data_IF_890803297523
#
_entry.id   IF_890803297523
#
_cell.length_a   1.000
_cell.length_b   1.000
_cell.length_c   1.000
_cell.angle_alpha   90.00
_cell.angle_beta   90.00
_cell.angle_gamma   90.00
#
_symmetry.space_group_name_H-M   'P 1'
#
loop_
_entity.id
_entity.type
_entity.pdbx_description
1 polymer ?
#
# COMPACT_ATOMS: atom_id res chain seq x y z
N UNK A 1 1.15 59.13 16.41
CA UNK A 1 1.59 57.98 16.41
C UNK A 1 1.73 57.48 18.25
N UNK A 2 1.87 56.35 18.54
CA UNK A 2 1.74 55.94 19.57
C UNK A 2 2.65 54.30 19.19
N UNK A 3 3.57 53.79 20.04
CA UNK A 3 4.78 52.54 20.36
C UNK A 3 3.42 51.53 20.37
N UNK A 4 3.49 50.40 19.43
CA UNK A 4 3.16 49.08 19.76
C UNK A 4 4.15 48.52 20.59
N UNK A 5 4.20 48.53 21.84
CA UNK A 5 5.48 47.69 22.49
C UNK A 5 4.95 45.80 22.43
N UNK A 6 5.36 45.19 21.39
CA UNK A 6 5.11 43.69 21.03
C UNK A 6 5.52 42.69 22.50
N UNK A 7 4.21 42.49 22.96
CA UNK A 7 4.84 41.31 24.02
C UNK A 7 5.30 40.52 22.91
N UNK A 8 6.11 39.76 23.83
CA UNK A 8 6.65 38.44 23.44
C UNK A 8 6.54 37.50 24.60
N UNK A 9 5.98 35.88 24.44
CA UNK A 9 5.72 34.81 25.64
C UNK A 9 7.46 34.86 25.80
N UNK A 10 7.37 34.87 26.68
CA UNK A 10 9.07 34.25 27.28
C UNK A 10 8.44 32.42 27.30
N UNK A 11 9.45 31.98 26.42
CA UNK A 11 8.90 30.72 26.10
C UNK A 11 10.54 30.29 27.49
N UNK A 12 9.98 29.56 28.18
CA UNK A 12 10.59 28.69 29.53
C UNK A 12 11.77 27.76 29.14
N UNK A 13 12.99 28.15 28.52
CA UNK A 13 14.11 27.52 27.78
C UNK A 13 14.32 26.27 28.62
N UNK A 14 13.76 25.56 29.51
CA UNK A 14 14.07 24.35 29.98
C UNK A 14 13.63 23.13 29.54
N UNK A 15 12.46 22.89 28.31
CA UNK A 15 12.15 21.58 27.61
C UNK A 15 12.64 21.55 26.03
N UNK A 16 13.72 22.47 26.10
CA UNK A 16 14.47 22.22 24.96
C UNK A 16 15.43 21.00 24.60
N UNK A 17 16.01 21.12 25.75
CA UNK A 17 17.13 19.69 25.71
C UNK A 17 17.01 18.27 26.13
N UNK A 18 15.62 18.27 25.94
CA UNK A 18 15.10 16.77 26.01
C UNK A 18 14.49 15.97 24.60
N UNK A 19 14.42 16.74 23.69
CA UNK A 19 14.10 16.75 22.39
C UNK A 19 15.40 15.75 21.39
N UNK A 20 15.68 14.76 21.99
CA UNK A 20 17.00 14.21 21.17
C UNK A 20 16.70 14.34 19.47
N UNK A 21 16.90 15.05 18.49
CA UNK A 21 16.42 15.19 17.68
C UNK A 21 17.72 14.74 16.91
N UNK A 22 18.41 12.97 17.59
CA UNK A 22 19.21 12.45 16.49
C UNK A 22 18.05 12.21 15.40
N UNK A 23 18.57 12.78 14.23
CA UNK A 23 17.70 12.02 12.64
C UNK A 23 17.63 10.69 12.63
N UNK A 24 16.68 9.99 12.65
CA UNK A 24 16.59 8.88 12.74
C UNK A 24 17.17 8.42 11.51
N UNK A 25 18.29 8.36 11.02
CA UNK A 25 18.65 7.85 10.17
C UNK A 25 19.70 6.45 10.38
N UNK A 26 19.36 6.46 11.67
CA UNK A 26 19.48 4.93 12.26
C UNK A 26 20.14 4.01 11.31
N UNK A 27 21.17 3.53 10.98
CA UNK A 27 21.39 2.25 9.83
C UNK A 27 20.31 1.18 11.08
N UNK A 28 19.29 0.95 10.38
CA UNK A 28 18.65 -0.16 10.79
C UNK A 28 18.89 -1.31 10.79
N UNK A 29 19.93 -1.49 10.05
CA UNK A 29 20.52 -3.05 10.60
C UNK A 29 21.61 -3.66 11.99
N UNK A 30 20.45 -2.96 12.64
CA UNK A 30 20.98 -4.15 13.60
C UNK A 30 20.55 -5.50 13.66
N UNK A 31 22.04 -6.48 13.66
CA UNK A 31 22.02 -7.78 13.77
C UNK A 31 21.77 -8.23 15.20
N UNK A 32 20.58 -7.27 15.94
CA UNK A 32 19.76 -7.88 17.35
C UNK A 32 18.88 -8.61 17.23
N UNK A 33 18.14 -9.20 18.58
CA UNK A 33 17.34 -10.21 18.93
C UNK A 33 15.92 -9.66 18.33
N UNK A 34 15.59 -10.37 17.16
CA UNK A 34 14.52 -9.61 17.17
C UNK A 34 13.47 -9.28 18.20
N UNK A 35 12.42 -8.60 18.15
CA UNK A 35 11.33 -8.28 19.10
C UNK A 35 10.55 -9.23 19.85
N UNK A 36 10.25 -10.28 18.98
CA UNK A 36 9.28 -11.30 19.05
C UNK A 36 10.28 -12.23 19.82
N UNK A 37 11.54 -12.48 19.78
CA UNK A 37 12.73 -13.59 20.60
C UNK A 37 12.55 -12.97 21.94
N UNK A 38 12.84 -11.69 22.17
CA UNK A 38 12.89 -11.07 23.28
C UNK A 38 11.69 -11.05 23.94
N UNK A 39 10.53 -11.27 23.68
CA UNK A 39 8.87 -11.46 24.35
C UNK A 39 8.96 -12.64 24.69
N UNK A 40 9.20 -13.72 23.82
CA UNK A 40 9.21 -15.25 24.41
C UNK A 40 10.64 -15.38 25.22
N UNK A 41 11.83 -14.96 25.47
CA UNK A 41 12.73 -15.08 25.79
C UNK A 41 12.40 -14.01 27.36
N UNK A 42 11.09 -13.24 27.24
CA UNK A 42 10.61 -12.81 28.39
C UNK A 42 9.41 -13.27 28.99
N UNK A 43 9.23 -14.66 28.64
CA UNK A 43 8.01 -15.51 28.91
C UNK A 43 6.43 -15.18 28.47
N UNK A 44 6.61 -14.48 27.50
CA UNK A 44 5.63 -14.07 26.94
C UNK A 44 5.61 -14.68 25.46
N UNK A 45 4.94 -15.66 24.70
CA UNK A 45 5.01 -15.80 23.65
C UNK A 45 3.81 -15.70 22.81
N UNK A 46 2.89 -14.97 23.65
CA UNK A 46 1.71 -14.80 22.96
C UNK A 46 1.24 -13.29 23.59
N UNK A 47 2.39 -12.33 23.32
CA UNK A 47 1.87 -10.54 23.89
C UNK A 47 0.95 -10.15 23.29
N UNK A 48 0.53 -8.72 24.28
CA UNK A 48 -1.16 -8.43 23.65
C UNK A 48 -0.73 -7.57 22.08
N UNK A 49 1.03 -7.21 21.72
CA UNK A 49 1.71 -6.67 20.90
C UNK A 49 2.98 -6.78 20.95
N UNK A 50 3.40 -6.41 19.47
CA UNK A 50 4.61 -6.68 19.30
C UNK A 50 5.15 -5.98 17.89
N UNK A 51 5.94 -4.97 18.82
CA UNK A 51 6.45 -3.85 17.78
C UNK A 51 8.04 -3.24 17.96
N UNK A 52 8.72 -2.91 17.10
CA UNK A 52 10.42 -2.62 17.41
C UNK A 52 10.60 -1.84 18.72
N UNK A 53 10.18 -0.58 18.92
CA UNK A 53 10.20 0.69 20.01
C UNK A 53 8.80 1.00 20.35
N UNK A 54 8.21 1.21 21.53
CA UNK A 54 7.03 1.42 21.81
C UNK A 54 7.16 2.92 22.42
N UNK A 55 8.44 2.94 22.75
CA UNK A 55 8.92 4.55 23.19
C UNK A 55 8.67 5.68 21.81
N UNK A 56 8.39 5.60 20.15
CA UNK A 56 8.54 6.37 19.49
C UNK A 56 6.82 6.24 18.93
N UNK A 57 5.76 5.65 20.01
CA UNK A 57 5.03 6.17 19.97
C UNK A 57 3.74 7.59 19.96
N UNK A 58 5.02 8.58 20.56
CA UNK A 58 4.14 9.90 20.32
C UNK A 58 4.71 10.41 19.00
N UNK A 59 5.53 10.34 18.58
CA UNK A 59 5.92 10.67 16.64
C UNK A 59 5.57 10.18 16.26
N UNK A 60 4.80 8.78 15.93
CA UNK A 60 4.23 8.08 15.16
C UNK A 60 2.47 8.59 15.03
N UNK A 61 2.00 9.41 16.58
CA UNK A 61 0.63 9.82 16.42
C UNK A 61 0.67 11.09 15.74
N UNK A 62 1.51 11.58 15.90
CA UNK A 62 1.85 13.19 14.80
C UNK A 62 1.75 12.73 13.62
N UNK A 63 2.34 11.74 12.90
CA UNK A 63 2.38 11.05 11.74
C UNK A 63 1.01 10.98 11.05
N UNK A 64 0.14 9.86 12.20
CA UNK A 64 -0.72 9.40 12.13
C UNK A 64 -1.76 10.86 11.60
N UNK A 65 -1.98 11.89 12.59
CA UNK A 65 -2.75 13.35 12.29
C UNK A 65 -2.95 13.54 11.74
N UNK A 66 -1.20 14.01 10.93
CA UNK A 66 -1.09 14.51 9.47
C UNK A 66 -1.74 13.49 8.85
N UNK A 67 -2.13 12.39 8.85
CA UNK A 67 -2.41 11.59 7.52
C UNK A 67 -3.95 11.99 7.55
N UNK A 68 -4.60 12.20 8.76
CA UNK A 68 -6.17 12.04 9.21
C UNK A 68 -6.46 13.45 8.27
N UNK A 69 -5.89 14.71 8.65
CA UNK A 69 -6.30 15.71 8.05
C UNK A 69 -6.40 15.44 5.87
N UNK A 70 -5.86 14.37 5.49
CA UNK A 70 -5.38 14.50 3.99
C UNK A 70 -6.19 12.97 3.96
N UNK A 71 -7.24 12.73 4.48
CA UNK A 71 -8.03 11.57 4.72
C UNK A 71 -9.70 11.72 5.09
N UNK A 72 -10.29 12.73 3.67
CA UNK A 72 -11.45 12.89 4.57
C UNK A 72 -12.60 12.03 4.05
N UNK A 73 -12.19 11.28 3.16
CA UNK A 73 -13.54 10.09 2.75
C UNK A 73 -13.16 9.01 3.96
N UNK A 74 -12.35 8.53 4.18
CA UNK A 74 -12.33 7.90 5.78
C UNK A 74 -12.66 8.68 6.77
N UNK A 75 -12.58 9.69 7.28
CA UNK A 75 -12.48 10.33 8.12
C UNK A 75 -14.14 10.66 8.48
N UNK A 76 -14.54 10.87 7.34
CA UNK A 76 -16.72 11.14 7.38
C UNK A 76 -17.12 9.69 8.24
N UNK A 77 -16.54 8.50 7.27
CA UNK A 77 -16.84 7.04 7.68
C UNK A 77 -16.82 6.82 9.49
N UNK A 78 -15.39 7.56 9.87
CA UNK A 78 -15.45 7.69 11.29
C UNK A 78 -16.48 8.33 12.40
N UNK A 79 -16.56 9.25 11.84
CA UNK A 79 -17.54 10.51 12.33
C UNK A 79 -19.13 9.93 12.74
N UNK A 80 -19.41 8.90 11.38
CA UNK A 80 -20.57 8.39 11.64
C UNK A 80 -20.57 7.43 13.08
N UNK A 81 -19.62 7.04 13.44
CA UNK A 81 -19.45 5.77 14.60
C UNK A 81 -20.25 5.92 15.66
N UNK A 82 -20.30 7.87 15.51
CA UNK A 82 -20.95 8.16 16.49
C UNK A 82 -22.59 8.01 16.78
N UNK A 83 -23.29 7.44 15.71
CA UNK A 83 -24.47 7.07 15.85
C UNK A 83 -25.17 5.37 14.71
N UNK A 84 -23.59 4.61 14.21
CA UNK A 84 -23.66 3.49 13.71
C UNK A 84 -22.78 3.01 13.99
N UNK A 85 -22.73 1.86 14.44
CA UNK A 85 -21.44 0.90 14.94
C UNK A 85 -21.68 -0.49 13.54
N UNK A 86 -21.95 -0.34 12.48
CA UNK A 86 -21.84 -1.34 11.86
C UNK A 86 -20.89 -2.54 11.92
N UNK A 87 -20.21 -2.68 12.43
CA UNK A 87 -18.99 -3.41 12.64
C UNK A 87 -18.86 -3.87 14.19
N UNK A 88 -19.84 -4.13 14.52
CA UNK A 88 -19.91 -4.51 16.22
C UNK A 88 -19.87 -5.45 16.40
N UNK A 89 -18.82 -6.19 17.11
CA UNK A 89 -18.80 -7.91 17.45
C UNK A 89 -17.84 -7.79 16.14
N UNK A 90 -17.32 -7.38 15.04
CA UNK A 90 -16.44 -7.68 13.95
C UNK A 90 -15.66 -8.11 14.65
N UNK A 91 -14.29 -9.08 14.41
CA UNK A 91 -12.92 -9.82 14.98
C UNK A 91 -12.40 -9.96 13.51
N UNK A 92 -11.70 -8.32 13.20
CA UNK A 92 -10.96 -8.45 11.55
C UNK A 92 -9.24 -8.94 11.96
N UNK A 93 -8.54 -10.07 11.61
CA UNK A 93 -7.22 -9.91 11.02
C UNK A 93 -6.92 -9.37 9.90
N UNK A 94 -6.39 -8.06 10.21
CA UNK A 94 -5.82 -7.27 8.97
C UNK A 94 -3.88 -7.79 9.13
N UNK A 95 -3.98 -7.98 7.50
CA UNK A 95 -1.97 -7.88 7.19
C UNK A 95 -2.01 -7.07 5.83
N UNK A 96 -1.91 -5.87 6.19
CA UNK A 96 -1.35 -4.79 4.87
C UNK A 96 -0.26 -4.13 5.31
N UNK A 97 0.14 -3.26 4.90
CA UNK A 97 0.88 -2.18 5.10
C UNK A 97 0.72 -1.37 6.38
N UNK A 98 1.95 -1.42 7.31
CA UNK A 98 1.82 -0.75 8.56
C UNK A 98 2.24 1.11 8.30
N UNK A 99 1.53 1.47 7.66
CA UNK A 99 2.01 3.26 7.30
C UNK A 99 0.45 4.20 8.44
N UNK A 100 0.94 5.54 8.08
CA UNK A 100 -0.11 6.23 8.95
C UNK A 100 -1.43 6.37 8.38
N UNK A 101 -1.28 5.88 7.05
CA UNK A 101 -2.58 5.72 6.47
C UNK A 101 -3.33 4.79 6.77
N UNK A 102 -2.62 3.56 7.00
CA UNK A 102 -3.55 2.53 7.48
C UNK A 102 -3.63 2.16 8.52
N UNK A 103 -3.27 3.18 9.72
CA UNK A 103 -3.09 3.53 11.04
C UNK A 103 -4.76 4.28 10.94
N UNK A 104 -5.07 5.10 10.27
CA UNK A 104 -6.20 5.70 10.33
C UNK A 104 -7.75 4.79 9.97
N UNK A 105 -7.07 3.90 8.87
CA UNK A 105 -8.27 2.56 8.54
C UNK A 105 -8.35 1.78 10.06
N UNK A 106 -7.21 1.49 10.54
CA UNK A 106 -7.35 0.93 11.73
C UNK A 106 -8.40 1.03 12.71
N UNK A 107 -8.01 2.67 13.74
CA UNK A 107 -8.62 3.35 13.95
C UNK A 107 -10.12 3.68 13.51
N UNK A 108 -10.17 3.46 12.40
CA UNK A 108 -11.77 4.35 11.90
C UNK A 108 -12.29 2.84 12.30
N UNK A 109 -11.97 1.35 11.40
CA UNK A 109 -12.52 0.31 11.30
C UNK A 109 -12.83 -0.14 12.98
N UNK A 110 -12.14 0.02 14.41
CA UNK A 110 -12.65 0.22 15.56
C UNK A 110 -13.70 0.85 16.33
N UNK A 111 -13.16 2.47 15.76
CA UNK A 111 -14.60 3.09 16.20
C UNK A 111 -15.99 2.86 15.05
N UNK A 112 -15.83 2.20 14.49
CA UNK A 112 -17.12 1.80 13.76
C UNK A 112 -17.83 0.36 14.54
N UNK A 113 -16.93 -0.02 15.51
CA UNK A 113 -17.61 -0.92 16.62
C UNK A 113 -16.39 -2.61 16.35
N UNK A 114 -15.28 -2.72 15.58
CA UNK A 114 -14.99 -3.96 15.42
C UNK A 114 -13.62 -3.74 16.43
N UNK A 115 -13.31 -5.17 16.92
CA UNK A 115 -11.59 -5.54 17.23
C UNK A 115 -11.01 -5.90 16.55
N UNK A 116 -9.74 -5.48 16.57
CA UNK A 116 -8.82 -5.78 15.20
C UNK A 116 -7.29 -6.55 15.99
N UNK A 117 -6.70 -7.51 14.98
CA UNK A 117 -5.52 -7.60 15.28
C UNK A 117 -4.72 -7.42 14.07
N UNK A 118 -3.45 -7.11 14.01
CA UNK A 118 -2.64 -6.15 12.58
C UNK A 118 -1.44 -6.72 12.52
N UNK A 119 -1.13 -7.45 11.47
CA UNK A 119 0.23 -7.69 10.64
C UNK A 119 0.94 -7.17 9.62
N UNK A 120 1.98 -6.56 9.33
CA UNK A 120 2.08 -6.60 8.15
C UNK A 120 2.45 -7.23 7.10
N UNK A 121 1.96 -6.75 5.44
CA UNK A 121 2.10 -7.77 4.88
C UNK A 121 3.66 -7.54 3.75
N UNK A 122 4.63 -7.11 4.36
CA UNK A 122 5.37 -6.53 3.87
C UNK A 122 7.04 -6.57 4.56
N UNK A 123 7.86 -7.03 5.06
CA UNK A 123 8.41 -7.31 5.86
C UNK A 123 9.61 -6.10 6.21
N UNK A 124 9.39 -4.85 5.35
CA UNK A 124 10.05 -3.78 4.84
C UNK A 124 9.14 -2.32 5.40
N UNK A 125 7.92 -2.78 5.21
CA UNK A 125 7.05 -1.57 4.89
C UNK A 125 6.65 -1.21 5.79
N UNK A 126 6.65 -1.75 7.19
CA UNK A 126 5.97 -0.76 8.44
C UNK A 126 6.84 0.31 8.74
N UNK A 127 6.04 1.32 9.13
CA UNK A 127 6.30 2.18 9.57
C UNK A 127 6.78 2.22 11.26
N UNK A 128 7.79 1.72 12.10
CA UNK A 128 7.68 1.32 13.42
C UNK A 128 7.23 2.61 14.28
N UNK A 129 7.46 4.01 14.25
CA UNK A 129 6.59 4.89 14.97
C UNK A 129 4.94 4.92 14.96
N UNK A 130 4.74 4.48 13.93
CA UNK A 130 3.19 4.44 13.89
C UNK A 130 2.67 2.56 14.17
N UNK A 131 3.59 1.94 14.38
CA UNK A 131 3.06 0.34 15.20
C UNK A 131 3.26 0.79 16.74
N UNK A 132 4.23 1.54 16.94
CA UNK A 132 3.94 2.28 18.48
C UNK A 132 3.03 3.25 18.42
N UNK A 133 2.39 3.40 17.51
CA UNK A 133 1.33 4.26 18.24
C UNK A 133 0.14 3.63 18.25
N UNK A 134 0.13 2.83 17.46
CA UNK A 134 -1.32 1.94 17.53
C UNK A 134 -1.20 0.98 18.33
N UNK A 135 -0.27 0.68 19.05
CA UNK A 135 -0.04 -0.44 20.03
C UNK A 135 0.17 0.09 21.65
N UNK A 136 0.42 1.53 21.38
CA UNK A 136 0.57 2.54 22.30
C UNK A 136 -1.24 2.79 23.24
N UNK A 137 -2.00 3.16 21.82
CA UNK A 137 -3.24 2.86 21.90
C UNK A 137 -4.33 1.92 22.00
N UNK A 138 -3.72 0.52 22.40
CA UNK A 138 -4.10 -0.41 22.66
C UNK A 138 -4.71 -1.57 21.77
N UNK A 139 -4.33 -1.13 20.47
CA UNK A 139 -4.54 -1.93 19.10
C UNK A 139 -3.39 -3.06 19.24
N UNK A 140 -3.86 -4.22 19.03
CA UNK A 140 -3.04 -5.22 19.21
C UNK A 140 -2.39 -5.27 17.47
N UNK A 141 -0.87 -5.06 17.64
CA UNK A 141 -0.20 -4.91 16.84
C UNK A 141 0.94 -5.37 16.45
N UNK A 142 1.52 -6.32 15.68
CA UNK A 142 2.38 -7.13 15.46
C UNK A 142 3.20 -7.22 14.01
N UNK A 143 4.24 -6.19 14.19
CA UNK A 143 4.82 -5.72 13.15
C UNK A 143 6.05 -4.81 13.23
N UNK A 144 7.37 -4.70 12.67
CA UNK A 144 8.47 -4.03 13.04
C UNK A 144 9.10 -3.78 11.12
N UNK A 145 9.49 -2.52 10.54
CA UNK A 145 10.39 -2.69 9.82
C UNK A 145 11.65 -4.00 10.02
N UNK A 146 12.16 -4.90 8.94
CA UNK A 146 13.05 -5.63 8.49
C UNK A 146 13.04 -6.73 9.57
N UNK A 147 11.81 -7.36 9.27
CA UNK A 147 11.44 -8.36 10.04
C UNK A 147 12.32 -9.89 8.83
N UNK A 148 12.73 -10.76 9.63
CA UNK A 148 12.91 -11.98 9.45
C UNK A 148 11.82 -12.56 8.33
N UNK A 149 11.79 -14.08 7.68
CA UNK A 149 11.05 -14.61 7.20
C UNK A 149 10.05 -15.02 8.66
N UNK A 150 10.96 -15.84 9.42
CA UNK A 150 10.50 -16.41 10.94
C UNK A 150 9.67 -15.27 11.29
N UNK A 151 9.93 -14.42 11.62
CA UNK A 151 9.31 -13.09 11.98
C UNK A 151 8.01 -12.58 11.82
N UNK A 152 7.79 -12.42 10.04
CA UNK A 152 6.96 -12.36 9.41
C UNK A 152 5.98 -13.46 9.49
N UNK A 153 5.98 -14.09 9.38
CA UNK A 153 4.63 -15.57 9.51
C UNK A 153 4.43 -15.91 11.17
N UNK A 154 5.75 -15.34 11.88
CA UNK A 154 5.42 -15.38 13.50
C UNK A 154 4.09 -14.27 13.94
N UNK A 155 4.27 -13.35 13.35
CA UNK A 155 3.72 -11.84 13.10
C UNK A 155 1.60 -12.44 13.13
N UNK A 156 2.00 -12.85 11.90
CA UNK A 156 0.60 -13.30 11.00
C UNK A 156 0.16 -14.22 11.92
N UNK A 157 1.04 -15.14 12.51
CA UNK A 157 -0.23 -16.15 13.19
C UNK A 157 -0.42 -15.76 14.57
N UNK A 158 -0.37 -14.76 15.18
CA UNK A 158 -0.54 -14.12 16.42
C UNK A 158 -1.89 -13.32 16.19
N UNK A 159 -1.81 -12.46 15.05
CA UNK A 159 -3.45 -11.91 14.80
C UNK A 159 -3.97 -13.37 13.86
N UNK A 160 -4.10 -14.25 13.84
CA UNK A 160 -4.65 -15.65 13.16
C UNK A 160 -5.40 -16.72 14.10
N UNK A 161 -4.40 -16.65 15.50
CA UNK A 161 -4.39 -17.73 16.47
C UNK A 161 -5.55 -17.20 16.86
N UNK A 162 -6.75 -18.34 17.29
CA UNK A 162 -7.84 -18.62 18.30
C UNK A 162 -6.89 -18.33 19.60
N UNK A 163 -8.29 -17.89 20.06
CA UNK A 163 -7.87 -17.58 21.94
C UNK A 163 -8.95 -17.54 22.52
N UNK A 164 -9.14 -17.15 23.96
CA UNK A 164 -10.39 -16.98 24.85
C UNK A 164 -11.27 -16.41 24.08
N UNK A 165 -10.73 -15.05 23.89
CA UNK A 165 -11.85 -14.05 23.90
C UNK A 165 -11.08 -13.80 22.40
N UNK A 166 -10.87 -13.88 21.56
CA UNK A 166 -10.51 -13.74 20.30
C UNK A 166 -9.97 -14.87 19.39
N UNK A 167 -11.79 -14.71 18.53
CA UNK A 167 -11.47 -15.93 17.09
C UNK A 167 -12.36 -14.87 16.54
N UNK A 168 -10.89 -14.82 15.15
CA UNK A 168 -11.14 -13.87 14.10
C UNK A 168 -12.93 -14.50 13.49
N UNK A 169 -13.55 -13.30 12.68
CA UNK A 169 -14.64 -13.53 11.50
C UNK A 169 -14.49 -12.63 10.70
N UNK A 170 -13.44 -11.88 9.93
CA UNK A 170 -13.60 -11.04 9.07
C UNK A 170 -11.84 -11.07 8.92
N UNK A 171 -11.69 -11.51 7.27
CA UNK A 171 -10.30 -10.88 7.09
C UNK A 171 -9.86 -9.83 5.58
N UNK A 172 -9.19 -8.88 6.14
CA UNK A 172 -8.76 -7.71 5.34
C UNK A 172 -7.38 -8.27 5.21
N UNK A 173 -7.04 -8.55 4.15
CA UNK A 173 -5.42 -9.10 3.14
C UNK A 173 -5.05 -8.12 2.37
N UNK A 174 -3.73 -8.39 2.26
CA UNK A 174 -3.25 -7.45 0.97
C UNK A 174 -1.81 -8.62 0.65
N UNK A 175 -2.23 -9.05 -0.37
CA UNK A 175 -1.49 -10.69 -0.70
C UNK A 175 -1.74 -12.08 -0.77
N UNK A 176 -2.99 -12.24 0.52
CA UNK A 176 -3.48 -13.54 0.53
C UNK A 176 -2.53 -14.17 1.78
N UNK A 177 -1.63 -13.82 2.29
CA UNK A 177 -0.93 -14.31 3.28
C UNK A 177 -1.50 -14.93 5.07
N UNK A 178 -2.11 -13.66 5.21
CA UNK A 178 -3.47 -13.96 6.40
C UNK A 178 -4.33 -15.05 6.33
N UNK A 179 -5.07 -15.12 4.61
CA UNK A 179 -5.70 -15.63 4.65
C UNK A 179 -5.28 -17.59 4.14
N UNK A 180 -3.93 -17.11 3.48
CA UNK A 180 -3.47 -18.89 3.52
C UNK A 180 -2.88 -19.37 4.60
N UNK A 181 -2.63 -18.67 5.86
CA UNK A 181 -1.91 -19.05 6.73
C UNK A 181 -3.13 -19.50 7.68
N UNK A 182 -3.94 -18.79 7.60
CA UNK A 182 -5.53 -19.18 8.40
C UNK A 182 -6.35 -20.05 7.84
N UNK A 183 -6.33 -20.69 6.42
CA UNK A 183 -6.49 -21.79 5.36
C UNK A 183 -5.56 -23.02 5.74
N UNK A 184 -4.37 -22.81 6.41
CA UNK A 184 -3.38 -23.90 6.22
C UNK A 184 -2.96 -24.41 7.89
N UNK A 185 -3.22 -23.52 9.05
CA UNK A 185 -2.64 -23.76 9.99
C UNK A 185 -4.08 -23.70 11.01
N UNK A 186 -5.24 -23.28 11.29
CA UNK A 186 -6.31 -22.79 11.75
C UNK A 186 -7.70 -23.00 10.80
N UNK A 187 -7.33 -23.99 9.84
CA UNK A 187 -9.31 -24.42 9.55
C UNK A 187 -10.03 -24.53 9.95
N UNK A 188 -9.66 -24.71 11.36
CA UNK A 188 -11.32 -25.06 12.54
C UNK A 188 -12.04 -23.51 12.58
N UNK A 189 -10.77 -22.42 12.88
CA UNK A 189 -11.39 -21.35 13.49
C UNK A 189 -11.68 -20.60 11.81
N UNK A 190 -11.46 -21.22 10.73
CA UNK A 190 -11.76 -20.96 9.87
C UNK A 190 -13.26 -20.50 9.20
N UNK A 191 -14.32 -21.53 10.37
CA UNK A 191 -15.46 -21.72 9.72
C UNK A 191 -15.95 -20.64 10.50
N UNK A 192 -15.53 -19.12 11.47
CA UNK A 192 -16.11 -18.59 11.84
C UNK A 192 -15.68 -17.28 11.11
N UNK A 193 -15.25 -17.68 9.77
CA UNK A 193 -14.92 -16.21 8.91
C UNK A 193 -16.05 -15.78 7.75
N UNK A 194 -16.81 -14.78 8.14
CA UNK A 194 -17.75 -14.09 6.77
C UNK A 194 -17.31 -13.75 5.77
N UNK A 195 -15.83 -13.29 5.62
CA UNK A 195 -15.65 -13.06 4.21
C UNK A 195 -14.21 -12.47 4.16
N UNK A 196 -13.76 -12.38 3.04
CA UNK A 196 -12.49 -11.52 3.15
C UNK A 196 -12.34 -10.83 1.77
N UNK A 197 -11.97 -9.62 2.66
CA UNK A 197 -11.66 -8.04 1.78
C UNK A 197 -9.94 -8.39 1.20
N UNK A 198 -9.63 -8.15 -0.06
CA UNK A 198 -7.98 -8.38 -0.44
C UNK A 198 -8.23 -7.30 -1.25
N UNK A 199 -6.95 -6.71 -1.28
CA UNK A 199 -6.54 -5.28 -1.52
C UNK A 199 -5.65 -5.51 -3.04
N UNK A 200 -4.77 -6.41 -3.07
CA UNK A 200 -3.98 -6.63 -4.26
C UNK A 200 -4.32 -7.80 -5.23
N UNK A 201 -3.61 -7.18 -6.59
CA UNK A 201 -3.77 -8.50 -7.57
C UNK A 201 -2.67 -9.75 -6.94
N UNK A 202 -1.96 -9.88 -6.47
CA UNK A 202 -1.89 -11.08 -6.12
C UNK A 202 -2.57 -11.95 -5.41
N UNK A 203 -2.86 -11.59 -4.02
CA UNK A 203 -4.63 -11.94 -3.33
C UNK A 203 -5.09 -12.14 -4.15
N UNK A 204 -6.06 -11.20 -4.66
CA UNK A 204 -6.76 -11.86 -5.67
C UNK A 204 -6.72 -13.04 -6.96
N UNK A 205 -5.34 -12.80 -6.91
CA UNK A 205 -5.38 -14.22 -8.09
C UNK A 205 -5.31 -15.69 -7.36
N UNK A 206 -4.41 -15.67 -5.91
CA UNK A 206 -4.68 -16.27 -5.26
C UNK A 206 -6.36 -16.82 -4.70
N UNK A 207 -6.94 -16.27 -4.39
CA UNK A 207 -8.46 -16.08 -3.79
C UNK A 207 -9.07 -16.99 -5.53
N UNK A 208 -9.10 -16.29 -6.46
CA UNK A 208 -9.57 -17.22 -8.21
C UNK A 208 -9.37 -18.32 -7.93
N UNK A 209 -7.62 -18.54 -7.77
CA UNK A 209 -6.95 -19.92 -7.28
C UNK A 209 -8.15 -20.98 -6.86
N UNK A 210 -7.92 -20.35 -5.44
CA UNK A 210 -8.93 -21.28 -4.57
C UNK A 210 -10.53 -21.39 -4.98
N UNK A 211 -11.47 -20.56 -6.09
CA UNK A 211 -12.25 -20.62 -6.00
C UNK A 211 -12.31 -21.67 -7.33
N UNK A 212 -11.65 -21.66 -8.16
CA UNK A 212 -11.55 -22.42 -9.30
C UNK A 212 -11.20 -24.33 -8.98
N UNK A 213 -10.35 -24.07 -7.60
CA UNK A 213 -10.16 -25.16 -7.17
C UNK A 213 -11.08 -26.03 -6.13
N UNK A 214 -12.69 -25.57 -5.86
CA UNK A 214 -13.72 -25.39 -5.05
C UNK A 214 -13.26 -25.40 -3.44
N UNK A 215 -11.67 -24.33 -3.38
CA UNK A 215 -11.52 -24.55 -1.97
C UNK A 215 -11.59 -23.04 -0.94
N UNK A 216 -12.11 -22.35 -1.78
CA UNK A 216 -12.70 -21.07 -1.21
C UNK A 216 -14.04 -21.43 -0.58
N UNK A 217 -14.17 -21.31 0.81
CA UNK A 217 -15.62 -21.62 1.89
C UNK A 217 -15.79 -20.42 1.94
N UNK A 218 -15.64 -19.00 1.96
CA UNK A 218 -16.19 -18.08 2.30
C UNK A 218 -16.57 -16.88 0.67
N UNK A 219 -17.71 -15.76 0.65
CA UNK A 219 -17.19 -14.68 0.21
C UNK A 219 -15.95 -13.89 0.19
N UNK A 220 -15.24 -13.64 -0.95
CA UNK A 220 -14.24 -12.73 -0.40
C UNK A 220 -14.97 -11.36 -2.14
N UNK A 221 -14.74 -10.01 -1.54
CA UNK A 221 -14.42 -9.28 -1.88
C UNK A 221 -13.10 -8.51 -2.70
N UNK A 222 -13.25 -8.74 -3.94
CA UNK A 222 -11.77 -8.07 -4.67
C UNK A 222 -11.67 -6.31 -4.84
N UNK A 223 -11.42 -5.95 -3.90
CA UNK A 223 -10.78 -4.55 -3.71
C UNK A 223 -9.92 -3.61 -5.26
N UNK A 224 -9.10 -4.63 -4.85
CA UNK A 224 -7.80 -4.60 -5.81
C UNK A 224 -8.37 -4.22 -7.24
N UNK A 225 -9.85 -4.48 -8.18
CA UNK A 225 -10.31 -4.39 -9.05
C UNK A 225 -11.33 -3.14 -9.68
N UNK A 226 -11.78 -2.69 -7.83
CA UNK A 226 -12.81 -1.88 -7.99
C UNK A 226 -12.76 -0.68 -8.19
N UNK A 227 -13.38 0.56 -9.09
CA UNK A 227 -12.73 1.84 -9.61
C UNK A 227 -12.17 2.58 -8.40
N UNK A 228 -12.80 2.64 -7.62
CA UNK A 228 -12.21 3.54 -6.42
C UNK A 228 -10.78 2.83 -6.15
N UNK A 229 -10.64 1.96 -6.51
CA UNK A 229 -9.05 1.10 -5.96
C UNK A 229 -7.98 1.48 -6.90
N UNK A 230 -8.72 1.12 -8.36
CA UNK A 230 -7.55 0.39 -9.28
C UNK A 230 -7.72 2.35 -10.20
N UNK A 231 -8.38 2.77 -10.49
CA UNK A 231 -8.15 4.32 -11.02
C UNK A 231 -8.17 5.57 -10.13
N UNK A 232 -7.61 4.95 -8.77
CA UNK A 232 -6.79 6.22 -7.96
C UNK A 232 -6.03 5.24 -7.58
N UNK A 233 -5.62 4.65 -6.66
CA UNK A 233 -4.78 4.35 -5.87
C UNK A 233 -3.35 3.98 -7.09
N UNK A 234 -3.87 3.02 -8.19
CA UNK A 234 -3.22 2.72 -8.91
C UNK A 234 -2.32 3.53 -9.88
N UNK A 235 -3.03 4.33 -10.25
CA UNK A 235 -2.69 5.38 -11.05
C UNK A 235 -2.13 6.88 -10.13
N UNK A 236 -2.66 7.26 -9.13
CA UNK A 236 -2.87 8.96 -8.69
C UNK A 236 -1.32 8.55 -7.44
N UNK A 237 -1.40 7.37 -7.09
CA UNK A 237 -0.56 6.95 -5.95
C UNK A 237 0.89 7.05 -6.75
N UNK A 238 0.97 6.54 -7.76
CA UNK A 238 2.11 5.62 -8.25
C UNK A 238 3.02 7.02 -9.33
N UNK A 239 1.74 8.09 -9.53
CA UNK A 239 1.85 9.30 -10.43
C UNK A 239 2.98 10.51 -9.26
N UNK A 240 2.86 9.98 -8.05
CA UNK A 240 3.61 10.95 -7.14
C UNK A 240 4.77 10.49 -6.56
N UNK A 241 4.81 9.06 -6.38
CA UNK A 241 5.29 8.52 -5.50
C UNK A 241 6.32 7.87 -5.85
N UNK A 242 6.49 7.72 -7.27
CA UNK A 242 7.91 7.13 -8.17
C UNK A 242 8.17 8.67 -8.13
N UNK A 243 7.86 9.68 -8.08
CA UNK A 243 8.95 11.20 -8.05
C UNK A 243 9.97 11.44 -6.73
N UNK A 244 8.52 10.86 -5.57
CA UNK A 244 9.15 11.25 -4.38
C UNK A 244 10.05 9.85 -4.11
N UNK A 245 10.15 8.99 -4.54
CA UNK A 245 11.36 7.76 -4.31
C UNK A 245 12.61 7.78 -5.26
N UNK A 246 12.34 8.41 -6.68
CA UNK A 246 13.28 8.89 -7.38
C UNK A 246 14.03 9.55 -6.87
N UNK A 247 13.72 10.99 -6.18
CA UNK A 247 14.56 11.87 -5.35
C UNK A 247 14.87 11.75 -3.82
N UNK A 248 13.95 11.15 -3.32
CA UNK A 248 14.42 10.73 -2.02
C UNK A 248 16.01 9.70 -1.79
N UNK A 249 15.81 8.71 -2.91
CA UNK A 249 16.80 7.99 -3.26
C UNK A 249 18.40 8.36 -3.75
N UNK A 250 17.93 9.64 -5.08
CA UNK A 250 18.97 9.36 -5.89
C UNK A 250 19.41 11.29 -5.84
N UNK A 251 18.59 12.08 -5.36
CA UNK A 251 18.65 13.49 -5.62
C UNK A 251 18.79 14.00 -7.05
N UNK A 252 18.12 12.85 -8.65
CA UNK A 252 18.27 12.94 -9.11
C UNK A 252 17.47 14.13 -9.94
N UNK A 253 18.24 14.85 -11.00
CA UNK A 253 17.16 15.91 -12.23
C UNK A 253 16.84 15.06 -12.97
N UNK A 254 15.70 15.72 -13.29
CA UNK A 254 14.69 14.57 -14.20
C UNK A 254 15.00 15.12 -15.81
N UNK A 255 14.84 16.60 -15.63
CA UNK A 255 14.87 17.03 -17.17
C UNK A 255 16.19 16.37 -18.39
N UNK A 256 15.15 16.34 -19.11
CA UNK A 256 16.56 15.58 -20.34
C UNK A 256 17.22 14.45 -19.80
N UNK A 257 16.34 13.69 -18.65
CA UNK A 257 17.14 12.05 -18.68
C UNK A 257 16.09 11.33 -19.28
N UNK A 258 16.36 9.81 -19.94
CA UNK A 258 15.73 9.33 -20.45
C UNK A 258 15.37 8.15 -19.75
N UNK A 259 13.83 7.71 -19.53
CA UNK A 259 13.27 6.86 -18.78
C UNK A 259 12.64 5.58 -19.49
N UNK A 260 12.83 4.40 -19.44
CA UNK A 260 11.86 3.34 -19.86
C UNK A 260 11.05 2.68 -18.81
N UNK A 261 9.66 2.68 -19.18
CA UNK A 261 8.79 2.31 -17.58
C UNK A 261 8.35 1.27 -18.68
N UNK A 262 8.37 0.08 -18.18
CA UNK A 262 7.75 -1.52 -18.20
C UNK A 262 6.54 -1.80 -17.74
N UNK A 263 5.67 -1.75 -18.86
CA UNK A 263 4.35 -1.95 -18.52
C UNK A 263 3.23 -0.36 -18.36
N UNK A 264 2.18 -0.40 -19.39
CA UNK A 264 0.99 0.84 -18.94
C UNK A 264 -0.21 0.40 -18.99
N UNK A 265 -0.52 -0.44 -17.69
CA UNK A 265 -1.25 -0.57 -16.78
C UNK A 265 -1.05 0.96 -16.34
N UNK A 266 -2.28 1.23 -15.15
CA UNK A 266 -2.64 2.01 -14.08
C UNK A 266 -1.13 2.72 -13.73
N UNK A 267 -0.38 1.75 -13.14
CA UNK A 267 0.51 2.14 -12.53
C UNK A 267 1.66 2.91 -13.59
N UNK A 268 2.02 1.88 -14.80
CA UNK A 268 2.65 2.57 -15.58
C UNK A 268 2.22 3.44 -16.17
N UNK A 269 1.27 3.88 -16.39
CA UNK A 269 0.45 5.24 -16.60
C UNK A 269 1.14 6.46 -15.96
N UNK A 270 0.79 6.30 -14.69
CA UNK A 270 0.89 7.01 -13.13
C UNK A 270 2.28 7.61 -13.76
N UNK A 271 3.87 6.56 -13.73
CA UNK A 271 4.43 6.95 -13.82
C UNK A 271 5.17 7.69 -15.13
N UNK A 272 4.43 7.17 -16.02
CA UNK A 272 4.95 8.15 -17.36
C UNK A 272 4.46 9.26 -17.35
N UNK A 273 3.64 9.48 -16.79
CA UNK A 273 2.70 10.99 -17.16
C UNK A 273 3.42 12.00 -15.93
N UNK A 274 4.03 11.42 -14.53
CA UNK A 274 5.04 11.76 -14.27
C UNK A 274 6.02 12.34 -14.43
N UNK A 275 6.71 11.53 -15.08
CA UNK A 275 8.18 11.99 -15.80
C UNK A 275 8.21 12.93 -17.06
N UNK A 276 7.13 12.48 -17.66
CA UNK A 276 6.89 13.62 -18.87
C UNK A 276 6.70 14.76 -18.34
N UNK A 277 5.94 15.20 -17.43
CA UNK A 277 5.59 16.16 -16.72
C UNK A 277 6.49 16.84 -16.21
N UNK A 278 7.76 16.37 -15.63
CA UNK A 278 8.96 16.86 -15.34
C UNK A 278 10.46 16.79 -16.33
N UNK A 279 9.71 16.38 -17.55
CA UNK A 279 11.13 16.59 -18.65
C UNK A 279 11.49 15.80 -19.04
N UNK A 280 11.07 14.19 -18.50
CA UNK A 280 11.81 13.31 -19.07
C UNK A 280 11.44 12.81 -20.15
N UNK A 281 12.59 12.15 -21.31
CA UNK A 281 12.07 11.29 -22.39
C UNK A 281 11.55 9.76 -21.96
N UNK A 282 10.30 9.61 -22.28
CA UNK A 282 9.84 8.39 -21.45
C UNK A 282 9.47 7.47 -22.84
N UNK A 283 10.52 6.20 -23.00
CA UNK A 283 9.40 5.38 -23.67
C UNK A 283 9.31 3.84 -22.72
N UNK A 284 7.83 3.31 -23.36
CA UNK A 284 7.09 2.64 -22.76
C UNK A 284 7.34 0.69 -23.76
N UNK A 285 7.27 0.00 -22.53
CA UNK A 285 7.18 -1.30 -22.98
C UNK A 285 5.80 -2.22 -22.82
N UNK A 286 5.32 -3.04 -23.29
CA UNK A 286 4.06 -3.29 -23.22
C UNK A 286 3.91 -4.30 -24.14
N UNK A 287 2.98 -5.39 -23.59
CA UNK A 287 2.59 -7.00 -24.43
C UNK A 287 1.00 -6.48 -25.18
N UNK A 288 0.53 -6.31 -24.26
CA UNK A 288 -1.03 -5.91 -24.62
C UNK A 288 -1.12 -4.48 -25.09
N UNK A 289 -1.40 -5.46 -26.67
CA UNK A 289 -1.77 -4.31 -27.72
C UNK A 289 -3.07 -2.93 -27.96
N UNK A 290 -3.85 -3.25 -26.85
CA UNK A 290 -4.64 -2.01 -26.19
C UNK A 290 -3.75 -1.04 -25.35
N UNK A 291 -3.00 -1.47 -24.36
CA UNK A 291 -2.27 -0.78 -23.30
C UNK A 291 -1.13 -0.12 -24.19
N UNK A 292 -0.44 -0.84 -24.95
CA UNK A 292 0.31 0.24 -26.55
C UNK A 292 0.15 1.05 -26.83
N UNK A 293 -1.66 0.81 -27.64
CA UNK A 293 -2.09 1.71 -28.47
C UNK A 293 -2.03 3.11 -27.60
N UNK A 294 -2.81 2.85 -26.76
CA UNK A 294 -3.16 3.83 -25.54
C UNK A 294 -1.67 4.79 -25.11
N UNK A 295 -0.43 4.12 -24.77
CA UNK A 295 0.56 4.91 -24.84
C UNK A 295 1.25 5.51 -25.63
N UNK A 296 1.14 5.04 -27.21
CA UNK A 296 1.51 5.78 -28.84
C UNK A 296 0.25 6.99 -28.53
N UNK A 297 -1.34 6.94 -28.29
CA UNK A 297 -2.11 8.21 -28.42
C UNK A 297 -1.56 9.17 -26.77
N UNK A 298 -1.34 8.47 -25.86
CA UNK A 298 -0.48 9.72 -25.31
C UNK A 298 0.81 10.26 -25.55
N UNK A 299 1.46 10.13 -26.64
CA UNK A 299 2.70 10.43 -27.01
C UNK A 299 3.95 9.90 -26.31
N UNK A 300 4.16 8.56 -25.92
CA UNK A 300 5.06 8.03 -25.58
C UNK A 300 5.59 6.80 -26.87
N UNK A 301 6.77 6.68 -26.61
CA UNK A 301 7.72 6.03 -27.94
C UNK A 301 7.23 4.39 -27.11
N UNK A 302 6.42 3.33 -27.89
CA UNK A 302 6.80 2.26 -27.31
C UNK A 302 7.74 1.32 -28.05
N UNK A 303 8.41 0.50 -27.06
CA UNK A 303 9.57 -0.08 -28.28
C UNK A 303 9.92 -1.11 -26.87
N UNK A 304 10.63 -2.19 -27.41
CA UNK A 304 11.26 -3.49 -27.00
C UNK A 304 12.13 -2.81 -25.97
N UNK A 305 12.57 -3.34 -24.66
CA UNK A 305 13.32 -3.43 -23.74
C UNK A 305 15.08 -3.25 -24.26
N UNK A 306 15.17 -3.64 -25.16
CA UNK A 306 16.96 -4.17 -25.98
C UNK A 306 17.27 -3.07 -26.45
N UNK A 307 16.02 -2.65 -27.34
CA UNK A 307 16.35 -1.08 -28.01
C UNK A 307 16.47 -0.11 -27.40
N UNK A 308 16.20 0.22 -26.32
CA UNK A 308 16.75 1.59 -25.51
C UNK A 308 17.57 1.27 -24.03
N UNK A 309 17.85 0.16 -23.84
CA UNK A 309 18.56 -0.62 -22.54
C UNK A 309 20.08 0.23 -22.28
N UNK A 310 20.52 0.59 -23.05
CA UNK A 310 22.05 1.29 -23.63
C UNK A 310 21.73 2.54 -23.07
N UNK A 311 20.49 3.34 -23.21
CA UNK A 311 20.52 4.92 -23.29
C UNK A 311 19.90 5.18 -22.90
N UNK A 312 18.94 4.66 -22.05
CA UNK A 312 18.62 4.99 -20.76
C UNK A 312 19.01 5.27 -19.43
N UNK A 313 18.48 6.33 -18.29
CA UNK A 313 19.22 6.72 -17.30
C UNK A 313 18.08 6.14 -15.95
N UNK A 314 17.00 5.90 -15.96
CA UNK A 314 16.09 5.52 -15.54
C UNK A 314 15.36 3.66 -16.35
N UNK A 315 15.72 3.26 -15.38
CA UNK A 315 14.19 1.59 -15.65
C UNK A 315 13.41 1.76 -14.53
N UNK A 316 12.00 1.43 -15.13
CA UNK A 316 11.20 0.94 -13.99
C UNK A 316 10.20 0.33 -14.31
N UNK A 317 10.30 -0.50 -13.77
CA UNK A 317 9.02 -2.02 -13.69
C UNK A 317 8.10 -1.49 -13.25
N UNK A 318 7.03 -2.13 -14.11
CA UNK A 318 5.28 -1.72 -13.53
C UNK A 318 4.39 -2.47 -13.91
N UNK A 319 4.92 -4.30 -14.75
CA UNK A 319 3.95 -5.28 -15.66
C UNK A 319 3.72 -6.12 -14.59
N UNK A 320 3.90 -6.28 -13.02
CA UNK A 320 3.41 -7.06 -12.17
C UNK A 320 3.61 -8.77 -12.41
N UNK A 321 4.83 -8.96 -13.22
CA UNK A 321 5.53 -10.33 -13.92
C UNK A 321 6.69 -10.69 -13.14
N UNK A 322 7.74 -11.62 -13.52
CA UNK A 322 8.53 -11.75 -13.44
C UNK A 322 9.73 -11.75 -13.67
N UNK A 323 10.95 -11.26 -13.84
CA UNK A 323 12.49 -11.34 -14.26
C UNK A 323 12.25 -10.67 -16.13
N UNK A 324 11.42 -9.26 -15.42
CA UNK A 324 11.19 -8.69 -16.99
C UNK A 324 12.56 -7.58 -16.93
N UNK A 325 13.13 -7.27 -15.97
CA UNK A 325 14.66 -6.81 -16.23
C UNK A 325 15.23 -7.68 -15.62
N UNK A 326 16.29 -8.64 -16.50
CA UNK A 326 17.14 -9.51 -16.20
C UNK A 326 19.09 -9.24 -15.69
N UNK A 327 19.78 -9.79 -15.74
CA UNK A 327 21.00 -9.75 -15.27
C UNK A 327 21.91 -9.24 -16.90
N UNK A 328 21.20 -10.07 -18.20
CA UNK A 328 21.44 -9.48 -19.40
C UNK A 328 21.30 -7.76 -19.87
N UNK A 329 19.76 -7.42 -19.43
CA UNK A 329 19.78 -6.14 -19.59
C UNK A 329 20.71 -4.68 -18.52
N UNK A 330 20.85 -5.62 -17.24
CA UNK A 330 21.62 -4.74 -16.05
C UNK A 330 23.05 -4.64 -16.66
N UNK A 331 23.48 -5.79 -17.29
CA UNK A 331 25.02 -5.53 -18.33
C UNK A 331 24.99 -4.76 -18.75
N UNK A 332 24.08 -4.22 -19.72
CA UNK A 332 23.72 -3.43 -20.83
C UNK A 332 23.32 -1.88 -20.53
N UNK A 333 23.32 -2.04 -19.36
CA UNK A 333 22.77 -0.52 -19.23
C UNK A 333 23.93 0.50 -19.11
N UNK A 334 23.47 1.94 -19.38
CA UNK A 334 25.10 2.75 -18.70
C UNK A 334 25.24 2.60 -16.99
N UNK A 335 26.19 3.31 -16.96
CA UNK A 335 27.16 3.66 -16.03
C UNK A 335 25.82 4.77 -14.74
N UNK A 336 25.55 4.34 -13.60
CA UNK A 336 24.57 5.41 -13.01
C UNK A 336 23.06 5.13 -13.52
N UNK A 337 22.68 4.31 -14.13
CA UNK A 337 21.42 4.10 -14.75
C UNK A 337 20.48 3.39 -13.04
N UNK A 338 19.90 3.92 -12.98
CA UNK A 338 18.88 4.01 -11.81
C UNK A 338 17.46 2.61 -12.00
N UNK A 339 17.62 1.78 -11.02
CA UNK A 339 16.61 0.88 -11.85
C UNK A 339 15.64 0.47 -10.37
N UNK A 340 14.53 0.59 -10.43
CA UNK A 340 13.68 0.26 -9.73
C UNK A 340 11.80 -0.28 -10.07
N UNK A 341 11.46 -0.60 -8.74
CA UNK A 341 10.29 -1.82 -9.37
C UNK A 341 9.28 -0.64 -9.25
N UNK A 342 7.89 -0.63 -9.56
CA UNK A 342 6.14 0.20 -8.80
C UNK A 342 5.78 -1.18 -8.99
N UNK A 343 5.89 -2.36 -9.68
CA UNK A 343 4.60 -3.58 -9.62
C UNK A 343 5.08 -3.80 -8.49
N UNK A 344 3.35 -4.71 -7.97
CA UNK A 344 3.42 -5.32 -6.84
C UNK A 344 4.36 -7.09 -6.47
N UNK A 345 5.23 -7.15 -7.88
CA UNK A 345 6.01 -8.58 -7.88
C UNK A 345 7.35 -8.26 -7.56
N UNK A 346 8.03 -8.98 -6.19
CA UNK A 346 9.04 -8.49 -5.73
C UNK A 346 10.09 -9.15 -7.08
N UNK A 347 9.67 -9.91 -8.46
CA UNK A 347 10.47 -10.52 -9.09
C UNK A 347 10.33 -10.18 -10.71
N UNK A 348 10.12 -8.66 -10.66
CA UNK A 348 10.19 -7.91 -11.40
C UNK A 348 11.61 -7.86 -12.54
N UNK A 349 12.38 -7.24 -11.49
CA UNK A 349 14.25 -7.01 -11.68
C UNK A 349 14.75 -8.44 -10.93
N UNK A 350 14.99 -9.13 -11.57
CA UNK A 350 15.87 -10.63 -11.72
C UNK A 350 17.34 -10.13 -10.71
N UNK A 351 16.89 -9.49 -9.08
CA UNK A 351 18.11 -9.28 -8.31
C UNK A 351 18.91 -10.55 -7.93
N UNK A 352 18.11 -11.61 -7.84
CA UNK A 352 18.74 -12.62 -7.38
C UNK A 352 20.20 -13.11 -8.18
N UNK A 353 19.96 -13.23 -9.27
CA UNK A 353 21.55 -12.99 -10.23
C UNK A 353 22.17 -12.23 -10.34
N UNK A 354 22.12 -10.70 -9.34
CA UNK A 354 23.38 -9.75 -8.70
C UNK A 354 23.68 -10.61 -7.48
N UNK A 355 23.01 -11.63 -7.11
CA UNK A 355 23.89 -12.28 -5.77
C UNK A 355 25.55 -13.13 -6.19
N UNK A 356 25.93 -12.65 -6.79
CA UNK A 356 27.33 -13.72 -7.54
C UNK A 356 28.32 -12.94 -6.95
N UNK A 357 29.03 -13.67 -6.41
CA UNK A 357 30.84 -13.50 -6.20
C UNK A 357 31.36 -12.31 -7.10
N UNK A 358 31.03 -12.28 -8.63
CA UNK A 358 32.04 -11.17 -9.52
C UNK A 358 30.89 -9.29 -9.05
N UNK A 359 30.18 -9.75 -8.56
CA UNK A 359 29.63 -7.96 -8.19
C UNK A 359 29.31 -7.65 -6.47
N UNK A 360 29.73 -6.65 -6.42
CA UNK A 360 30.06 -6.07 -5.30
C UNK A 360 28.72 -4.99 -5.55
N UNK A 361 28.25 -5.30 -3.92
CA UNK A 361 26.72 -4.60 -3.00
C UNK A 361 27.44 -3.74 -2.40
N UNK A 362 27.53 -2.36 -2.44
CA UNK A 362 27.60 -1.45 -2.01
C UNK A 362 26.18 -0.77 -1.31
N UNK A 363 26.05 -0.87 -0.03
CA UNK A 363 24.87 -0.18 0.67
C UNK A 363 25.27 1.66 0.83
N UNK A 364 24.28 2.21 -0.50
CA UNK A 364 24.84 3.81 -0.31
C UNK A 364 24.27 4.68 0.72
N UNK A 365 22.61 4.34 0.98
CA UNK A 365 21.84 4.63 2.31
C UNK A 365 20.71 3.76 2.00
N UNK A 366 19.90 3.55 3.36
CA UNK A 366 18.65 3.03 3.42
C UNK A 366 17.98 2.84 1.90
N UNK A 367 17.53 1.58 1.36
CA UNK A 367 16.70 1.18 0.46
C UNK A 367 17.56 1.56 -1.07
N UNK A 368 19.02 2.16 -1.02
CA UNK A 368 19.39 2.60 -1.99
C UNK A 368 21.01 1.64 -2.02
N UNK A 369 21.02 1.01 -3.43
CA UNK A 369 22.31 0.13 -3.21
C UNK A 369 23.15 -0.01 -4.83
N UNK A 370 24.52 0.27 -4.59
CA UNK A 370 25.16 0.43 -5.71
C UNK A 370 25.40 -1.29 -6.11
N UNK A 371 25.36 -1.63 -7.23
CA UNK A 371 25.53 -2.95 -7.70
C UNK A 371 26.87 -2.64 -9.23
N UNK A 372 28.47 -3.43 -8.19
CA UNK A 372 29.71 -2.92 -9.06
C UNK A 372 29.99 -3.90 -10.07
N UNK A 373 30.04 -3.69 -10.99
CA UNK A 373 30.86 -4.96 -12.25
C UNK A 373 32.37 -4.51 -12.01
N UNK A 374 33.05 -5.52 -12.13
CA UNK A 374 35.12 -5.84 -12.41
C UNK A 374 35.31 -5.03 -12.90
N UNK A 375 34.91 -3.97 -14.11
CA UNK A 375 34.93 -2.78 -14.81
C UNK A 375 34.52 -1.33 -14.32
N UNK A 376 34.58 -1.62 -13.16
CA UNK A 376 33.89 -0.30 -12.39
C UNK A 376 32.51 0.10 -12.57
N UNK A 377 31.61 -0.08 -13.94
CA UNK A 377 30.29 0.15 -13.83
C UNK A 377 29.82 0.02 -12.83
N UNK A 378 28.75 0.96 -12.52
CA UNK A 378 27.87 0.41 -11.31
C UNK A 378 26.06 1.08 -11.72
N UNK A 379 25.50 0.31 -11.05
CA UNK A 379 24.06 0.70 -11.53
C UNK A 379 23.35 1.13 -10.02
N UNK A 380 22.79 1.89 -10.20
CA UNK A 380 21.90 2.31 -8.58
C UNK A 380 20.26 1.60 -7.94
N UNK A 381 20.25 0.27 -7.73
CA UNK A 381 19.21 -0.27 -7.51
C UNK A 381 17.99 0.13 -6.13
N UNK A 382 16.76 0.19 -6.14
CA UNK A 382 15.99 0.89 -5.29
C UNK A 382 15.67 -0.15 -4.59
N UNK A 383 15.10 -0.52 -3.54
CA UNK A 383 14.77 -1.19 -2.43
C UNK A 383 14.76 -2.82 -2.81
N UNK A 384 15.74 -3.02 -3.28
CA UNK A 384 16.66 -4.28 -4.18
C UNK A 384 15.24 -4.48 -4.67
N UNK A 385 15.23 -3.88 -5.60
CA UNK A 385 13.92 -4.62 -6.95
C UNK A 385 12.56 -4.77 -5.97
N UNK A 386 11.82 -4.39 -4.72
CA UNK A 386 10.88 -4.42 -3.89
C UNK A 386 10.05 -3.03 -4.32
N UNK A 387 8.72 -2.94 -4.23
CA UNK A 387 7.86 -1.57 -3.78
C UNK A 387 8.88 -0.68 -3.79
N UNK A 388 9.40 0.09 -4.70
CA UNK A 388 9.75 1.69 -4.25
C UNK A 388 9.39 2.67 -3.53
N UNK A 389 7.94 2.75 -3.94
CA UNK A 389 7.09 3.76 -3.23
C UNK A 389 6.70 3.48 -1.84
N UNK A 390 6.57 2.13 -1.44
CA UNK A 390 6.60 1.97 -0.23
C UNK A 390 7.93 1.71 0.75
N UNK A 391 8.87 1.50 0.27
CA UNK A 391 10.51 1.43 0.54
C UNK A 391 10.69 2.66 0.77
N UNK A 392 11.10 3.63 -0.24
CA UNK A 392 12.21 5.15 -0.29
C UNK A 392 11.18 6.13 -0.35
N UNK A 393 9.73 5.90 -0.30
CA UNK A 393 8.92 7.37 -0.12
C UNK A 393 7.72 7.38 0.90
N UNK A 394 6.33 8.10 0.36
CA UNK A 394 5.38 8.41 1.29
C UNK A 394 4.32 8.45 0.58
N UNK A 395 3.29 7.67 0.85
CA UNK A 395 2.15 7.84 0.00
C UNK A 395 0.92 8.64 0.28
N UNK A 396 0.22 9.69 -0.95
CA UNK A 396 -0.70 10.65 -1.22
C UNK A 396 -1.54 9.68 -0.23
N UNK A 397 -2.22 10.85 1.06
CA UNK A 397 -3.13 10.26 1.81
C UNK A 397 -4.23 10.23 1.15
N UNK A 398 -4.58 11.85 0.92
CA UNK A 398 -5.72 11.53 -0.21
C UNK A 398 -6.52 10.06 -0.72
N UNK A 399 -5.18 10.12 -1.58
CA UNK A 399 -5.43 8.29 -2.60
C UNK A 399 -5.97 7.24 -1.32
N UNK A 400 -4.80 7.53 -0.41
CA UNK A 400 -5.10 5.93 0.08
C UNK A 400 -6.57 6.11 1.20
N UNK A 401 -6.81 7.49 1.05
CA UNK A 401 -7.96 7.75 2.09
C UNK A 401 -9.58 6.73 1.11
N UNK A 402 -9.40 6.90 -0.25
CA UNK A 402 -10.19 6.59 -1.08
C UNK A 402 -10.20 4.89 -1.32
N UNK A 403 -9.06 4.33 -1.08
CA UNK A 403 -8.73 2.84 -1.40
C UNK A 403 -9.13 2.49 0.61
N UNK A 404 -8.99 3.12 1.63
CA UNK A 404 -9.18 2.65 2.83
C UNK A 404 -10.87 2.62 3.26
N UNK A 405 -11.64 3.74 2.22
CA UNK A 405 -12.95 4.05 2.51
C UNK A 405 -13.49 2.56 1.71
N UNK A 406 -12.95 2.24 0.73
CA UNK A 406 -13.74 1.38 -0.41
C UNK A 406 -13.02 -0.03 0.25
N UNK A 407 -12.13 -0.41 1.29
CA UNK A 407 -11.88 -1.33 2.15
C UNK A 407 -12.87 -1.35 3.57
N UNK A 408 -12.77 -0.58 3.96
CA UNK A 408 -13.77 -0.17 5.15
C UNK A 408 -15.40 -0.77 4.65
N UNK A 409 -16.15 -0.22 3.66
CA UNK A 409 -17.27 -0.19 3.02
C UNK A 409 -17.50 -2.10 2.98
N UNK A 410 -16.20 -2.30 2.09
CA UNK A 410 -15.99 -4.32 1.36
C UNK A 410 -16.62 -4.79 3.03
N UNK A 411 -15.88 -4.64 4.10
CA UNK A 411 -15.57 -5.58 5.37
C UNK A 411 -17.20 -5.22 5.61
N UNK A 412 -18.28 -3.83 5.81
CA UNK A 412 -19.42 -3.57 6.17
C UNK A 412 -20.04 -4.10 5.50
N UNK A 413 -19.89 -4.57 4.14
CA UNK A 413 -21.20 -5.06 3.28
C UNK A 413 -21.08 -7.07 3.45
N UNK A 414 -19.88 -7.49 3.47
CA UNK A 414 -19.69 -8.67 3.58
C UNK A 414 -20.20 -9.25 5.62
N UNK A 415 -19.55 -8.43 6.15
CA UNK A 415 -19.85 -8.91 8.15
C UNK A 415 -21.75 -8.59 7.69
N UNK A 416 -22.03 -7.63 7.17
CA UNK A 416 -23.65 -7.40 7.45
C UNK A 416 -24.60 -8.40 6.80
N UNK A 417 -23.85 -8.92 5.79
CA UNK A 417 -25.13 -9.18 4.65
C UNK A 417 -25.57 -9.90 4.68
N UNK A 418 -27.19 -10.24 4.06
CA UNK A 418 -28.00 -11.37 4.54
C UNK A 418 -27.35 -13.04 4.47
N UNK A 419 -27.71 -13.74 5.11
CA UNK A 419 -27.20 -15.08 4.52
C UNK A 419 -27.75 -15.37 3.66
N UNK A 420 -26.66 -16.06 2.83
CA UNK A 420 -26.81 -16.48 0.99
C UNK A 420 -26.53 -15.37 0.14
N UNK A 421 -26.74 -14.17 0.50
CA UNK A 421 -26.43 -12.99 -0.45
C UNK A 421 -25.44 -13.31 -1.58
N UNK A 422 -24.30 -13.87 -1.13
CA UNK A 422 -22.53 -13.79 -0.83
C UNK A 422 -22.62 -15.45 -0.73
N UNK A 423 -22.65 -16.42 -2.29
CA UNK A 423 -21.78 -17.46 -2.19
C UNK A 423 -19.88 -17.41 -1.74
N UNK A 424 -19.47 -18.72 -1.81
CA UNK A 424 -17.97 -18.77 -1.60
C UNK A 424 -17.69 -18.62 -3.03
N UNK A 425 -17.41 -17.23 -3.44
CA UNK A 425 -16.95 -16.98 -4.43
C UNK A 425 -15.95 -15.51 -4.53
N UNK A 426 -15.34 -14.93 -5.19
CA UNK A 426 -14.84 -13.89 -5.28
C UNK A 426 -16.04 -12.64 -6.16
N UNK A 427 -16.46 -11.60 -5.55
CA UNK A 427 -16.84 -10.44 -6.00
C UNK A 427 -15.80 -9.19 -5.88
N UNK A 428 -16.62 -8.45 -7.08
CA UNK A 428 -16.69 -7.10 -7.04
C UNK A 428 -17.15 -6.05 -6.53
N UNK A 429 -17.08 -4.81 -5.60
CA UNK A 429 -17.70 -3.87 -5.16
C UNK A 429 -18.97 -3.48 -5.69
N UNK A 430 -19.95 -3.32 -5.36
CA UNK A 430 -21.25 -3.33 -5.96
C UNK A 430 -20.75 -1.33 -6.33
N UNK A 431 -21.10 -1.38 -7.28
CA UNK A 431 -20.80 0.43 -8.32
C UNK A 431 -21.34 0.98 -7.00
N UNK A 432 -22.47 0.83 -6.35
CA UNK A 432 -22.90 1.59 -5.75
C UNK A 432 -22.04 2.17 -4.97
N UNK A 433 -21.25 1.47 -4.25
CA UNK A 433 -19.98 1.75 -3.22
C UNK A 433 -19.10 2.52 -3.81
N UNK A 434 -18.63 2.49 -4.83
CA UNK A 434 -18.14 2.83 -5.68
C UNK A 434 -17.92 4.75 -5.37
N UNK A 435 -19.45 4.69 -6.11
CA UNK A 435 -19.86 5.86 -6.12
C UNK A 435 -19.69 6.53 -4.84
N UNK A 436 -20.43 5.76 -3.88
CA UNK A 436 -20.57 6.40 -2.07
C UNK A 436 -19.23 6.76 -1.94
N UNK A 437 -17.89 6.07 -1.91
CA UNK A 437 -16.92 6.17 -1.96
C UNK A 437 -16.01 7.81 -2.51
N UNK A 438 -16.60 7.42 -3.62
CA UNK A 438 -15.82 8.69 -4.88
C UNK A 438 -16.90 10.07 -3.91
N UNK A 439 -17.94 9.71 -3.73
CA UNK A 439 -18.71 11.67 -3.21
C UNK A 439 -18.46 11.83 -1.86
N UNK A 440 -17.81 10.66 -0.90
CA UNK A 440 -16.78 11.22 0.30
C UNK A 440 -15.62 12.20 -0.10
N UNK A 441 -15.39 12.37 -1.58
CA UNK A 441 -13.97 12.72 -1.38
C UNK A 441 -14.52 14.23 -1.91
N UNK A 442 -15.83 14.42 -2.85
CA UNK A 442 -15.91 15.49 -3.68
C UNK A 442 -15.56 16.98 -2.92
N UNK A 443 -16.61 16.97 -1.70
CA UNK A 443 -16.61 18.13 -1.10
C UNK A 443 -14.98 18.75 -1.11
N UNK A 444 -13.80 18.03 -0.68
CA UNK A 444 -12.47 18.46 -0.60
C UNK A 444 -12.06 19.18 -1.97
N UNK A 445 -12.95 18.93 -3.03
CA UNK A 445 -12.16 19.93 -3.88
C UNK A 445 -13.76 21.16 -4.49
N UNK A 446 -14.56 21.17 -3.67
CA UNK A 446 -16.04 22.35 -3.86
C UNK A 446 -16.40 21.67 -4.97
N UNK A 447 -16.41 20.33 -5.20
CA UNK A 447 -17.01 19.83 -6.52
C UNK A 447 -18.43 19.48 -6.76
N UNK A 448 -18.97 20.09 -7.86
CA UNK A 448 -20.84 19.88 -7.53
C UNK A 448 -21.31 18.93 -8.41
N UNK A 449 -21.72 18.14 -7.92
CA UNK A 449 -22.35 17.19 -9.43
C UNK A 449 -23.95 18.02 -9.66
N UNK A 450 -23.88 17.71 -11.35
CA UNK A 450 -24.93 17.84 -11.78
C UNK A 450 -26.46 16.57 -11.52
N UNK A 451 -27.94 17.09 -11.60
CA UNK A 451 -28.28 16.52 -10.93
C UNK A 451 -29.14 15.53 -12.11
N UNK A 452 -29.16 15.01 -12.60
CA UNK A 452 -30.38 14.47 -13.34
C UNK A 452 -32.27 15.00 -13.19
N UNK A 453 -32.29 15.61 -14.43
CA UNK A 453 -34.12 15.56 -14.19
C UNK A 453 -34.34 14.14 -14.63
N UNK A 454 -36.09 14.57 -13.58
CA UNK A 454 -36.89 13.36 -14.20
C UNK A 454 -36.90 12.96 -15.87
N UNK A 455 -37.08 13.80 -16.57
CA UNK A 455 -36.60 13.25 -17.89
C UNK A 455 -35.77 12.77 -18.97
N UNK A 456 -34.25 13.24 -17.63
CA UNK A 456 -33.45 12.49 -18.30
C UNK A 456 -32.65 11.01 -17.36
N UNK A 457 -33.25 11.07 -16.59
CA UNK A 457 -33.23 9.57 -15.41
C UNK A 457 -34.02 8.82 -16.29
N UNK A 458 -35.38 9.29 -16.91
CA UNK A 458 -36.30 8.35 -17.66
C UNK A 458 -35.38 7.61 -18.92
N UNK A 459 -35.06 9.09 -19.68
CA UNK A 459 -34.34 8.64 -21.53
C UNK A 459 -33.17 7.76 -21.21
N UNK A 460 -32.61 7.96 -19.75
CA UNK A 460 -31.29 6.85 -19.42
C UNK A 460 -31.35 5.62 -18.70
N UNK A 461 -32.78 5.64 -18.21
CA UNK A 461 -33.28 4.09 -17.72
C UNK A 461 -32.36 4.05 -16.13
N UNK A 462 -32.07 5.23 -15.98
CA UNK A 462 -31.82 5.45 -14.58
C UNK A 462 -32.32 5.72 -13.56
N UNK A 463 -31.55 5.49 -12.04
CA UNK A 463 -32.18 6.46 -10.89
C UNK A 463 -31.33 7.51 -11.22
N UNK A 464 -32.22 8.64 -10.09
CA UNK A 464 -31.22 9.86 -9.98
C UNK A 464 -30.49 9.72 -9.36
N UNK A 465 -30.23 8.70 -7.92
CA UNK A 465 -29.18 8.94 -7.30
C UNK A 465 -28.39 7.44 -7.85
N UNK A 466 -28.30 7.45 -8.93
CA UNK A 466 -27.29 6.08 -9.27
C UNK A 466 -27.82 5.08 -8.77
N UNK A 467 -27.27 4.02 -8.82
CA UNK A 467 -25.72 3.86 -9.99
C UNK A 467 -26.19 4.07 -11.39
N UNK A 468 -25.08 5.11 -11.44
CA UNK A 468 -25.11 5.64 -13.06
C UNK A 468 -24.53 4.85 -14.15
N UNK A 469 -23.86 3.62 -13.42
CA UNK A 469 -23.04 2.60 -14.35
C UNK A 469 -23.27 1.30 -13.61
N UNK A 470 -23.80 0.24 -14.77
CA UNK A 470 -23.72 -1.08 -14.73
C UNK A 470 -22.49 -1.42 -13.72
N UNK A 471 -22.74 -2.72 -13.16
CA UNK A 471 -21.38 -3.38 -12.06
C UNK A 471 -19.86 -3.93 -12.79
N UNK A 472 -20.46 -3.94 -14.17
CA UNK A 472 -19.53 -4.31 -14.38
C UNK A 472 -18.87 -3.37 -15.72
N UNK A 473 -19.48 -2.50 -15.53
CA UNK A 473 -18.65 -1.02 -16.73
C UNK A 473 -17.08 -0.75 -15.69
N UNK A 474 -16.22 -0.39 -16.70
CA UNK A 474 -14.66 -0.24 -16.33
C UNK A 474 -14.73 0.93 -16.75
N UNK A 475 -13.99 1.86 -16.06
CA UNK A 475 -14.02 3.44 -16.42
C UNK A 475 -12.74 3.24 -16.78
#
# INVERSE_FOLDING_TARGET
MPKLSAIVPTIIEEDVNKLDLSDGSSSDEDEGVQPHEKAIAAGQPNPAYCVRNIEQHAFGRREIEIAEQEMPGIMALRARAKDDKPLKDAKIVGCTHINAQTAVLIETLAALGATVRWAACNIYSTQNEVAAALAHAGYAIFAWRGESEEAFWWCIDQCCTPTATWTPNMILDDGGDATHLMLKKHAAAFKHIKGIVEESVTGVHRLYQLSKAGKLCVPAMNVNDSVTKTKFDNLYSCRESIIDALKRSTDLMFGGKQSVVCGYGEVGKGCCQALKALGCVVYVTEIDPICALQAAMDGFRVVKLNEVIRQVDIVITATGNKGVVTREHMERMKNGCVVCNMGHSNTEVDVHALRTPDLLWERVRSQVDHIIWPNGKRIVLLAEGRLANLCCSSLPSFVVSVTAATQALALIELYNAPHHRYKADVYLLPKKMDEYVASLHLPTFDAHLTELTDEQAKYLGLNKVGPFKPNYYRY
#
